data_IF_590995322704
#
_entry.id   IF_590995322704
#
_cell.length_a   1.000
_cell.length_b   1.000
_cell.length_c   1.000
_cell.angle_alpha   90.00
_cell.angle_beta   90.00
_cell.angle_gamma   90.00
#
_symmetry.space_group_name_H-M   'P 1'
#
loop_
_entity.id
_entity.type
_entity.pdbx_description
1 polymer ?
#
# COMPACT_ATOMS: atom_id res chain seq x y z
N UNK A 1 47.18 25.82 21.38
CA UNK A 1 46.04 25.47 20.84
C UNK A 1 45.03 24.56 21.48
N UNK A 2 43.60 25.02 22.10
CA UNK A 2 42.91 23.96 22.95
C UNK A 2 42.54 22.99 21.65
N UNK A 3 42.42 21.76 22.06
CA UNK A 3 41.27 21.00 21.09
C UNK A 3 40.45 20.60 21.47
N UNK A 4 39.36 20.44 20.56
CA UNK A 4 37.52 20.51 20.69
C UNK A 4 37.92 19.11 21.63
N UNK A 5 37.15 19.26 22.89
CA UNK A 5 36.96 18.40 23.76
C UNK A 5 35.68 17.53 23.55
N UNK A 6 35.32 16.97 22.19
CA UNK A 6 33.77 16.56 22.25
C UNK A 6 33.80 16.02 21.08
N UNK A 7 35.01 15.03 20.09
CA UNK A 7 34.47 14.37 18.78
C UNK A 7 35.18 13.10 19.69
N UNK A 8 34.30 12.33 20.67
CA UNK A 8 33.76 10.87 20.84
C UNK A 8 33.76 10.20 19.53
N UNK A 9 34.84 9.41 19.36
CA UNK A 9 34.74 8.36 17.77
C UNK A 9 33.62 7.19 18.65
N UNK A 10 32.17 7.14 18.04
CA UNK A 10 31.58 5.83 18.26
C UNK A 10 31.74 4.97 17.16
N UNK A 11 31.98 4.02 17.54
CA UNK A 11 32.09 2.42 16.78
C UNK A 11 30.95 1.65 17.34
N UNK A 12 30.11 1.66 16.44
CA UNK A 12 28.78 0.64 16.45
C UNK A 12 29.12 -0.42 15.49
N UNK A 13 28.97 -1.69 16.62
CA UNK A 13 29.42 -2.74 15.92
C UNK A 13 27.63 -3.57 16.02
N UNK A 14 27.95 -3.70 14.20
CA UNK A 14 27.05 -4.51 14.02
C UNK A 14 27.16 -6.14 14.00
N UNK A 15 26.42 -6.78 14.73
CA UNK A 15 26.30 -8.23 15.14
C UNK A 15 25.51 -9.35 14.05
N UNK A 16 25.30 -10.15 13.70
CA UNK A 16 25.03 -11.10 12.63
C UNK A 16 23.47 -11.35 13.11
N UNK A 17 23.40 -11.03 14.80
CA UNK A 17 21.77 -11.01 15.50
C UNK A 17 20.97 -9.69 15.19
N UNK A 18 21.69 -8.52 15.10
CA UNK A 18 21.29 -7.73 15.04
C UNK A 18 20.47 -7.83 13.25
N UNK A 19 21.44 -7.99 12.37
CA UNK A 19 20.96 -8.33 10.83
C UNK A 19 19.71 -9.39 11.13
N UNK A 20 19.58 -10.25 11.85
CA UNK A 20 18.46 -11.16 11.79
C UNK A 20 17.20 -10.54 12.63
N UNK A 21 17.60 -9.79 13.60
CA UNK A 21 16.44 -9.09 14.11
C UNK A 21 15.62 -7.87 12.92
N UNK A 22 16.33 -7.31 12.26
CA UNK A 22 16.44 -6.48 11.07
C UNK A 22 15.72 -6.99 10.19
N UNK A 23 15.78 -8.20 9.49
CA UNK A 23 14.81 -8.87 8.53
C UNK A 23 13.62 -9.29 9.40
N UNK A 24 13.66 -9.71 10.34
CA UNK A 24 12.66 -10.38 11.15
C UNK A 24 11.74 -9.22 11.17
N UNK A 25 12.05 -7.95 11.45
CA UNK A 25 10.74 -6.42 11.70
C UNK A 25 10.70 -6.48 10.59
N UNK A 26 11.55 -6.43 9.31
CA UNK A 26 11.20 -5.92 7.92
C UNK A 26 10.07 -7.14 7.10
N UNK A 27 10.17 -8.19 7.89
CA UNK A 27 9.36 -9.21 7.20
C UNK A 27 7.94 -8.78 7.83
N UNK A 28 8.02 -8.65 8.57
CA UNK A 28 6.30 -8.16 9.71
C UNK A 28 5.92 -6.69 9.49
N UNK A 29 6.79 -5.80 8.94
CA UNK A 29 6.39 -4.45 8.48
C UNK A 29 5.84 -4.86 6.59
N UNK A 30 6.86 -5.65 6.33
CA UNK A 30 6.13 -6.19 5.43
C UNK A 30 5.04 -6.58 4.84
N UNK A 31 4.70 -7.62 5.23
CA UNK A 31 3.62 -8.81 5.59
C UNK A 31 2.46 -7.94 5.83
N UNK A 32 2.06 -7.03 7.02
CA UNK A 32 1.37 -5.77 7.51
C UNK A 32 0.94 -4.98 6.61
N UNK A 33 1.95 -4.44 6.01
CA UNK A 33 2.09 -3.65 4.73
C UNK A 33 1.16 -4.01 3.65
N UNK A 34 0.99 -5.28 3.51
CA UNK A 34 0.96 -5.77 2.13
C UNK A 34 -0.57 -6.28 2.66
N UNK A 35 -0.83 -6.74 4.22
CA UNK A 35 -2.81 -7.04 4.17
C UNK A 35 -3.19 -5.25 4.40
N UNK A 36 -2.65 -4.04 4.66
CA UNK A 36 -3.72 -3.24 4.77
C UNK A 36 -3.53 -2.89 3.08
N UNK A 37 -2.43 -3.06 2.45
CA UNK A 37 -2.89 -2.73 0.91
C UNK A 37 -3.97 -3.61 0.56
N UNK A 38 -3.78 -4.84 0.51
CA UNK A 38 -4.62 -5.69 0.13
C UNK A 38 -5.95 -5.16 0.76
N UNK A 39 -6.23 -5.17 2.04
CA UNK A 39 -7.84 -4.43 2.74
C UNK A 39 -8.35 -3.16 1.46
N UNK A 40 -7.31 -2.37 1.65
CA UNK A 40 -8.11 -1.15 1.14
C UNK A 40 -8.27 -0.75 -0.39
N UNK A 41 -7.42 -1.83 -1.34
CA UNK A 41 -7.37 -2.12 -2.53
C UNK A 41 -8.19 -3.44 -3.27
N UNK A 42 -8.60 -4.27 -2.39
CA UNK A 42 -9.80 -5.19 -3.03
C UNK A 42 -11.16 -4.66 -3.26
N UNK A 43 -11.31 -3.47 -1.95
CA UNK A 43 -12.71 -2.85 -2.19
C UNK A 43 -12.45 -2.09 -3.11
N UNK A 44 -11.33 -1.43 -3.23
CA UNK A 44 -11.50 -0.17 -4.36
C UNK A 44 -11.38 -0.56 -5.67
N UNK A 45 -11.12 -1.73 -6.15
CA UNK A 45 -10.94 -2.25 -7.29
C UNK A 45 -12.56 -2.61 -7.76
N UNK A 46 -13.41 -3.42 -6.76
CA UNK A 46 -14.53 -3.82 -6.79
C UNK A 46 -15.37 -2.34 -6.81
N UNK A 47 -15.15 -1.52 -5.95
CA UNK A 47 -15.94 -0.05 -6.03
C UNK A 47 -16.00 0.16 -7.41
N UNK A 48 -14.70 0.53 -7.68
CA UNK A 48 -14.37 1.15 -9.08
C UNK A 48 -15.08 0.24 -10.54
N UNK A 49 -14.78 -1.08 -10.58
CA UNK A 49 -15.47 -2.38 -11.44
C UNK A 49 -17.00 -1.90 -11.38
N UNK A 50 -17.63 -2.00 -10.31
CA UNK A 50 -18.76 -1.72 -10.00
C UNK A 50 -19.66 -0.50 -10.70
N UNK A 51 -18.58 0.42 -9.78
CA UNK A 51 -19.49 1.74 -10.54
C UNK A 51 -19.16 2.16 -12.09
N UNK A 52 -18.22 1.69 -12.48
CA UNK A 52 -18.01 1.46 -14.28
C UNK A 52 -19.26 0.49 -14.75
N UNK A 53 -19.32 -0.63 -14.33
CA UNK A 53 -20.70 -1.14 -14.89
C UNK A 53 -21.97 -0.80 -14.20
N UNK A 54 -22.18 -0.20 -13.19
CA UNK A 54 -23.36 0.45 -13.12
C UNK A 54 -23.85 1.58 -14.28
N UNK A 55 -22.69 2.28 -14.25
CA UNK A 55 -22.46 3.75 -15.03
C UNK A 55 -22.81 3.51 -16.48
N UNK A 56 -22.30 2.15 -16.94
CA UNK A 56 -22.57 1.83 -18.35
C UNK A 56 -23.83 0.97 -18.66
N UNK A 57 -24.04 -0.06 -17.53
CA UNK A 57 -25.26 -0.64 -17.72
C UNK A 57 -26.51 -0.06 -17.81
N UNK A 58 -26.36 0.96 -16.83
CA UNK A 58 -27.66 2.12 -16.81
C UNK A 58 -27.70 3.11 -18.03
N UNK A 59 -26.73 3.28 -18.84
CA UNK A 59 -26.40 3.97 -20.18
C UNK A 59 -27.08 3.22 -21.19
N UNK A 60 -26.45 2.13 -21.34
CA UNK A 60 -27.14 0.84 -22.10
C UNK A 60 -28.67 0.48 -22.08
N UNK A 61 -29.12 0.52 -20.30
CA UNK A 61 -31.00 0.55 -20.38
C UNK A 61 -31.26 1.51 -20.58
N UNK A 62 -31.17 3.06 -20.33
CA UNK A 62 -31.57 4.03 -20.75
C UNK A 62 -31.68 3.99 -22.69
N UNK A 63 -30.74 3.23 -23.34
CA UNK A 63 -30.59 3.34 -24.74
C UNK A 63 -31.41 2.50 -25.36
N UNK A 64 -31.70 1.25 -24.33
CA UNK A 64 -32.81 -0.01 -24.68
C UNK A 64 -34.25 0.64 -24.59
N UNK A 65 -34.32 1.32 -23.59
CA UNK A 65 -35.98 1.97 -23.29
C UNK A 65 -36.16 2.74 -24.37
N UNK A 66 -35.05 3.82 -25.31
CA UNK A 66 -35.70 4.96 -26.30
C UNK A 66 -35.58 3.98 -27.29
N UNK A 67 -35.32 3.01 -27.94
CA UNK A 67 -35.27 2.12 -28.97
C UNK A 67 -36.61 1.39 -28.92
N UNK A 68 -37.03 0.97 -28.19
CA UNK A 68 -38.02 0.21 -27.65
C UNK A 68 -39.37 0.67 -27.25
N UNK A 69 -39.46 2.62 -27.01
CA UNK A 69 -40.32 3.46 -27.61
C UNK A 69 -40.52 4.43 -28.31
N UNK A 70 -39.60 4.21 -29.06
CA UNK A 70 -40.28 4.14 -31.22
C UNK A 70 -40.60 3.01 -32.22
#
# INVERSE_FOLDING_TARGET
MPVPRNQEFRVYIITKGDILRFVAIEIVLGTLTYSIAMKLFHNMILASAGGWAGTEGFKRLVMLRSILAK
#
